data_IF_866281849732
#
_entry.id   IF_866281849732
#
_cell.length_a   1.000
_cell.length_b   1.000
_cell.length_c   1.000
_cell.angle_alpha   90.00
_cell.angle_beta   90.00
_cell.angle_gamma   90.00
#
_symmetry.space_group_name_H-M   'P 1'
#
loop_
_entity.id
_entity.type
_entity.pdbx_description
1 polymer ?
#
# COMPACT_ATOMS: atom_id res chain seq x y z
N UNK A 1 22.49 21.13 -46.68
CA UNK A 1 21.71 21.36 -46.15
C UNK A 1 21.22 20.02 -44.80
N UNK A 2 21.89 20.15 -43.73
CA UNK A 2 21.75 19.17 -42.81
C UNK A 2 20.88 19.15 -41.83
N UNK A 3 19.58 18.18 -42.58
CA UNK A 3 18.33 18.31 -41.41
C UNK A 3 18.94 17.52 -40.03
N UNK A 4 18.94 17.97 -38.68
CA UNK A 4 18.98 17.56 -38.24
C UNK A 4 17.94 16.73 -37.48
N UNK A 5 18.03 15.72 -37.17
CA UNK A 5 16.94 14.78 -36.39
C UNK A 5 17.24 15.19 -34.91
N UNK A 6 16.10 16.23 -34.62
CA UNK A 6 15.95 16.06 -32.94
C UNK A 6 15.75 14.22 -32.28
N UNK A 7 16.02 13.98 -31.54
CA UNK A 7 15.58 12.43 -31.04
C UNK A 7 14.61 12.92 -29.62
N UNK A 8 13.77 13.33 -30.01
CA UNK A 8 12.66 13.25 -28.63
C UNK A 8 12.75 12.09 -27.76
N UNK A 9 13.87 12.50 -26.66
CA UNK A 9 14.20 11.28 -26.06
C UNK A 9 12.52 10.86 -25.00
N UNK A 10 11.90 9.92 -25.11
CA UNK A 10 10.82 9.54 -24.89
C UNK A 10 11.29 9.03 -22.97
N UNK A 11 10.89 10.20 -21.69
CA UNK A 11 11.08 10.32 -20.41
C UNK A 11 10.65 8.98 -19.88
N UNK A 12 11.22 8.10 -19.98
CA UNK A 12 11.12 6.43 -19.05
C UNK A 12 10.08 7.05 -17.71
N UNK A 13 8.56 7.06 -18.31
CA UNK A 13 8.00 7.28 -16.75
C UNK A 13 8.30 6.21 -15.67
N UNK A 14 8.63 5.64 -14.91
CA UNK A 14 9.22 5.07 -13.92
C UNK A 14 8.02 4.68 -12.86
N UNK A 15 7.53 3.55 -12.74
CA UNK A 15 6.11 2.96 -12.51
C UNK A 15 6.67 3.26 -10.54
N UNK A 16 5.53 3.74 -10.08
CA UNK A 16 5.41 4.28 -8.52
C UNK A 16 5.83 3.44 -7.33
N UNK A 17 6.54 3.07 -6.49
CA UNK A 17 7.18 2.60 -5.67
C UNK A 17 6.32 2.92 -4.57
N UNK A 18 5.85 2.01 -3.44
CA UNK A 18 5.70 2.02 -2.29
C UNK A 18 6.33 1.41 -1.11
N UNK A 19 6.71 2.32 -0.16
CA UNK A 19 7.56 1.66 0.81
C UNK A 19 6.92 1.90 2.12
N UNK A 20 6.74 0.83 2.99
CA UNK A 20 5.86 0.79 3.99
C UNK A 20 6.95 0.37 5.49
N UNK A 21 6.94 1.26 6.31
CA UNK A 21 7.74 1.42 7.35
C UNK A 21 7.13 0.71 8.67
N UNK A 22 7.67 -0.73 9.18
CA UNK A 22 6.60 -1.22 10.29
C UNK A 22 6.96 -0.76 11.45
N UNK A 23 7.92 -0.15 11.92
CA UNK A 23 8.23 0.82 13.27
C UNK A 23 7.64 1.91 13.50
N UNK A 24 7.83 2.79 11.91
CA UNK A 24 7.16 3.98 12.07
C UNK A 24 5.49 4.00 11.62
N UNK A 25 4.84 3.23 11.58
CA UNK A 25 3.90 2.92 10.88
C UNK A 25 3.38 3.66 10.13
N UNK A 26 4.36 3.83 8.98
CA UNK A 26 4.10 4.79 7.63
C UNK A 26 3.93 4.02 6.38
N UNK A 27 3.81 4.50 5.59
CA UNK A 27 4.05 4.29 3.80
C UNK A 27 3.95 5.44 3.20
N UNK A 28 5.19 6.15 2.56
CA UNK A 28 5.85 6.21 1.41
C UNK A 28 5.41 5.92 0.29
N UNK A 29 5.04 6.78 -0.78
CA UNK A 29 5.29 7.26 -2.38
C UNK A 29 6.31 7.31 -2.75
N UNK A 30 7.03 6.75 -3.65
CA UNK A 30 8.27 7.16 -3.90
C UNK A 30 8.03 7.64 -5.78
N UNK A 31 8.05 8.02 -6.46
CA UNK A 31 7.91 8.55 -7.62
C UNK A 31 9.80 8.84 -8.73
N UNK A 32 10.07 8.40 -9.62
CA UNK A 32 11.22 8.92 -9.98
C UNK A 32 12.39 9.15 -8.97
N UNK A 33 12.44 8.25 -7.88
CA UNK A 33 13.85 8.62 -6.94
C UNK A 33 12.78 9.38 -5.48
N UNK A 34 12.00 9.85 -5.63
CA UNK A 34 11.28 11.30 -5.04
C UNK A 34 10.24 10.84 -3.94
N UNK A 35 10.25 11.09 -2.32
CA UNK A 35 8.99 10.67 -2.12
C UNK A 35 7.74 11.62 -2.37
N UNK A 36 6.97 11.53 -2.88
CA UNK A 36 5.32 12.67 -3.20
C UNK A 36 5.04 12.12 -2.37
N UNK A 37 4.17 11.29 -1.88
CA UNK A 37 3.25 11.48 -0.73
C UNK A 37 3.57 10.39 0.51
N UNK A 38 3.48 10.92 2.08
CA UNK A 38 3.50 10.00 2.72
C UNK A 38 1.71 9.55 3.33
N UNK A 39 1.67 8.59 4.01
CA UNK A 39 0.56 8.29 4.97
C UNK A 39 0.89 7.39 5.97
N UNK A 40 -0.22 7.62 6.92
CA UNK A 40 0.41 7.03 8.72
C UNK A 40 -0.77 5.42 7.44
N UNK A 41 -0.33 4.54 8.21
CA UNK A 41 -1.01 3.01 8.05
C UNK A 41 -0.81 2.33 9.59
N UNK A 42 -1.60 0.98 9.71
CA UNK A 42 -1.87 0.46 10.33
C UNK A 42 -1.12 -0.93 9.52
N UNK A 43 -0.14 -1.58 10.39
CA UNK A 43 0.34 -2.99 10.27
C UNK A 43 -0.24 -3.53 11.67
N UNK A 44 0.41 -5.41 11.33
CA UNK A 44 -0.19 -6.37 11.96
C UNK A 44 0.25 -6.10 14.07
N UNK A 45 -0.71 -6.17 14.28
CA UNK A 45 -0.28 -6.43 16.04
C UNK A 45 0.35 -7.37 16.66
N UNK A 46 0.52 -8.45 15.05
CA UNK A 46 1.53 -9.85 15.85
C UNK A 46 2.93 -9.20 15.24
N UNK A 47 3.30 -8.56 14.80
CA UNK A 47 4.64 -8.60 14.22
C UNK A 47 4.81 -8.66 12.99
N UNK A 48 5.88 -8.98 12.11
CA UNK A 48 6.27 -9.00 11.07
C UNK A 48 6.65 -10.99 10.63
N UNK A 49 6.76 -11.34 9.17
CA UNK A 49 6.37 -12.42 9.14
C UNK A 49 5.48 -13.18 7.56
N UNK A 50 5.84 -14.60 7.53
CA UNK A 50 4.72 -14.94 6.34
C UNK A 50 4.30 -16.19 6.34
N UNK A 51 4.40 -16.88 7.73
CA UNK A 51 4.05 -18.27 8.36
C UNK A 51 2.27 -18.25 8.17
N UNK A 52 1.89 -19.78 7.86
CA UNK A 52 0.67 -19.80 7.43
C UNK A 52 0.00 -19.54 9.29
N UNK A 53 -1.23 -18.54 9.03
CA UNK A 53 -1.92 -18.13 10.08
C UNK A 53 -1.42 -17.72 11.35
N UNK A 54 -0.01 -16.89 10.83
CA UNK A 54 1.08 -15.70 12.07
C UNK A 54 0.25 -15.03 11.89
N UNK A 55 -0.52 -14.47 11.10
CA UNK A 55 -1.46 -13.19 11.44
C UNK A 55 -0.60 -11.96 10.84
N UNK A 56 1.12 -12.13 11.06
CA UNK A 56 1.94 -11.17 10.90
C UNK A 56 2.03 -10.35 9.60
N UNK A 57 2.79 -9.23 9.42
CA UNK A 57 2.81 -8.52 8.00
C UNK A 57 4.33 -9.45 7.14
N UNK A 58 4.21 -9.40 5.84
CA UNK A 58 5.05 -10.15 5.35
C UNK A 58 6.07 -8.66 5.33
N UNK A 59 7.58 -9.36 5.45
CA UNK A 59 8.35 -8.37 5.19
C UNK A 59 9.41 -8.65 3.63
N UNK A 60 9.68 -7.29 3.07
CA UNK A 60 10.68 -7.89 1.60
C UNK A 60 9.84 -6.79 0.30
N UNK A 61 10.05 -7.71 -0.54
CA UNK A 61 9.50 -7.17 -1.91
C UNK A 61 8.36 -7.73 -2.09
N UNK A 62 7.53 -6.98 -2.70
CA UNK A 62 6.26 -7.75 -2.90
C UNK A 62 5.71 -6.64 -4.39
N UNK A 63 4.56 -6.58 -4.57
CA UNK A 63 3.55 -6.27 -5.78
C UNK A 63 2.36 -5.72 -5.53
N UNK A 64 1.67 -4.79 -6.57
CA UNK A 64 0.06 -4.92 -6.15
C UNK A 64 -0.13 -5.99 -7.24
N UNK A 65 -0.56 -7.34 -7.12
CA UNK A 65 -1.82 -7.70 -7.93
C UNK A 65 -3.02 -7.79 -8.79
N UNK A 66 -3.21 -7.09 -7.58
CA UNK A 66 -5.17 -6.52 -8.14
C UNK A 66 -5.43 -5.57 -7.39
N UNK A 67 -6.20 -4.42 -7.74
CA UNK A 67 -7.28 -3.51 -7.58
C UNK A 67 -8.24 -3.96 -7.28
N UNK A 68 -9.18 -3.77 -6.32
CA UNK A 68 -10.30 -4.13 -6.30
C UNK A 68 -10.85 -2.37 -5.69
N UNK A 69 -12.31 -2.37 -6.10
CA UNK A 69 -13.08 -1.17 -5.79
C UNK A 69 -12.67 0.24 -6.59
N UNK A 70 -12.30 0.42 -7.35
CA UNK A 70 -11.61 1.71 -8.19
C UNK A 70 -13.26 2.84 -8.46
N UNK A 71 -14.18 2.09 -8.95
CA UNK A 71 -15.66 3.23 -9.12
C UNK A 71 -16.59 2.89 -7.70
N UNK A 72 -16.04 2.24 -6.30
CA UNK A 72 -17.23 2.22 -5.01
C UNK A 72 -17.13 3.41 -4.77
N UNK A 73 -18.53 3.82 -4.03
CA UNK A 73 -18.35 4.75 -2.68
C UNK A 73 -17.38 4.67 -1.56
N UNK A 74 -16.77 5.52 -1.10
CA UNK A 74 -15.95 6.25 -0.09
C UNK A 74 -16.83 4.92 1.14
N UNK A 75 -15.98 4.30 1.61
CA UNK A 75 -16.48 4.14 3.03
C UNK A 75 -17.36 1.85 2.50
N UNK A 76 -17.26 1.85 1.41
CA UNK A 76 -18.10 0.48 0.54
C UNK A 76 -17.46 -0.78 1.54
N UNK A 77 -18.30 -1.61 1.87
CA UNK A 77 -17.93 -2.84 2.61
C UNK A 77 -17.40 -3.89 1.77
N UNK A 78 -16.25 -4.72 1.99
CA UNK A 78 -16.01 -6.04 1.11
C UNK A 78 -15.95 -7.15 2.22
N UNK A 79 -16.32 -8.03 1.46
CA UNK A 79 -16.34 -9.37 1.52
C UNK A 79 -15.57 -10.48 0.61
N UNK A 80 -14.18 -11.03 0.82
CA UNK A 80 -13.58 -11.45 -0.17
C UNK A 80 -13.27 -11.09 -1.16
N UNK A 81 -13.01 -9.68 -1.50
CA UNK A 81 -13.26 -8.83 -2.62
C UNK A 81 -14.49 -8.02 -3.16
N UNK A 82 -15.58 -9.00 -3.02
CA UNK A 82 -16.79 -8.39 -3.26
C UNK A 82 -17.76 -7.21 -2.26
N UNK A 83 -18.07 -6.37 -3.10
CA UNK A 83 -18.74 -5.02 -2.10
C UNK A 83 -20.29 -6.40 -1.68
N UNK A 84 -20.20 -5.73 -0.78
CA UNK A 84 -21.54 -5.99 -0.02
C UNK A 84 -22.29 -5.26 -0.12
N UNK A 85 -22.74 -3.73 -0.33
CA UNK A 85 -23.65 -3.24 -1.09
C UNK A 85 -23.88 -2.41 0.85
N UNK A 86 -23.10 -2.40 1.67
CA UNK A 86 -23.14 -1.65 2.99
C UNK A 86 -21.75 -0.92 2.77
N UNK A 87 -22.17 0.60 3.49
CA UNK A 87 -21.43 1.70 3.37
C UNK A 87 -21.22 2.18 4.91
N UNK A 88 -19.80 1.64 5.87
CA UNK A 88 -19.73 2.51 6.78
C UNK A 88 -18.76 3.88 6.82
N UNK A 89 -19.24 5.07 7.69
CA UNK A 89 -18.85 5.95 7.82
C UNK A 89 -17.15 5.61 9.01
N UNK A 90 -16.11 6.47 8.59
CA UNK A 90 -15.41 6.11 9.41
C UNK A 90 -15.41 6.75 10.95
N UNK A 91 -14.81 5.18 11.63
CA UNK A 91 -14.82 5.39 13.25
C UNK A 91 -16.26 4.78 13.13
N UNK A 92 -17.33 4.01 12.80
CA UNK A 92 -18.41 3.32 12.82
C UNK A 92 -17.95 2.10 13.89
N UNK A 93 -19.37 2.09 14.81
CA UNK A 93 -18.95 1.49 15.82
C UNK A 93 -18.61 -0.14 15.69
N UNK A 94 -18.49 -1.29 15.96
CA UNK A 94 -18.96 -2.40 15.90
C UNK A 94 -17.35 -3.18 15.20
N UNK A 95 -17.44 -3.36 14.03
CA UNK A 95 -16.38 -4.31 13.66
C UNK A 95 -15.85 -3.71 12.75
N UNK A 96 -14.43 -4.18 12.35
CA UNK A 96 -13.56 -3.52 11.31
C UNK A 96 -13.60 -4.32 9.58
N UNK A 97 -14.56 -4.45 9.25
CA UNK A 97 -14.01 -5.09 7.71
C UNK A 97 -13.23 -3.76 7.01
N UNK A 98 -12.99 -5.03 5.65
CA UNK A 98 -12.10 -4.14 4.77
C UNK A 98 -13.11 -2.85 3.90
N UNK A 99 -12.38 -1.57 3.99
CA UNK A 99 -13.19 -0.70 3.41
C UNK A 99 -12.93 0.25 2.21
N UNK A 100 -13.36 0.55 1.22
CA UNK A 100 -12.89 1.82 0.49
C UNK A 100 -12.66 1.07 -0.99
N UNK A 101 -11.25 0.60 -0.44
CA UNK A 101 -10.51 0.37 -1.71
C UNK A 101 -9.56 -1.25 -1.50
N UNK A 102 -8.87 -2.13 -2.33
CA UNK A 102 -8.13 -3.22 -2.11
C UNK A 102 -6.99 -3.19 -2.74
N UNK A 103 -5.96 -3.19 -2.72
CA UNK A 103 -4.62 -3.53 -3.20
C UNK A 103 -4.13 -4.44 -2.85
N UNK A 104 -3.98 -5.81 -3.82
CA UNK A 104 -3.95 -7.49 -3.39
C UNK A 104 -2.77 -7.10 -3.61
N UNK A 105 -1.68 -8.19 -2.26
CA UNK A 105 -0.40 -7.78 -2.81
C UNK A 105 0.08 -9.18 -2.84
N UNK A 106 1.05 -9.43 -4.08
CA UNK A 106 1.46 -10.66 -3.90
C UNK A 106 3.05 -10.63 -3.76
N UNK A 107 3.91 -11.45 -2.67
CA UNK A 107 5.75 -11.35 -2.74
C UNK A 107 6.18 -11.83 -3.92
N UNK A 108 6.95 -11.35 -3.56
CA UNK A 108 8.36 -11.36 -5.14
C UNK A 108 9.45 -12.50 -4.52
N UNK A 109 9.99 -12.63 -3.11
CA UNK A 109 10.74 -13.39 -2.15
C UNK A 109 10.32 -14.55 -1.99
N UNK A 110 11.01 -15.54 -1.72
CA UNK A 110 10.70 -16.77 -1.00
C UNK A 110 10.00 -16.49 0.68
N UNK A 111 10.58 -15.60 1.67
CA UNK A 111 10.04 -15.09 2.84
C UNK A 111 8.84 -14.64 2.75
N UNK A 112 8.43 -14.19 1.61
CA UNK A 112 7.32 -13.45 1.35
C UNK A 112 6.24 -13.84 0.49
N UNK A 113 6.51 -14.97 0.10
CA UNK A 113 5.84 -16.22 -1.00
C UNK A 113 4.46 -16.30 -0.91
N UNK A 114 3.85 -16.70 0.40
CA UNK A 114 2.79 -16.85 0.93
C UNK A 114 1.76 -15.68 0.72
N UNK A 115 2.13 -14.56 1.25
CA UNK A 115 1.09 -13.38 1.15
C UNK A 115 0.33 -13.40 0.08
N UNK A 116 0.16 -13.37 -1.08
CA UNK A 116 -1.19 -13.39 -2.08
C UNK A 116 -2.04 -13.86 -1.53
N UNK A 117 -1.59 -15.57 -0.86
CA UNK A 117 -2.79 -16.56 -0.74
C UNK A 117 -3.18 -16.53 1.40
N UNK A 118 -2.47 -15.99 1.80
CA UNK A 118 -2.66 -15.12 2.99
C UNK A 118 -3.58 -13.52 2.67
N UNK A 119 -3.91 -13.70 1.22
CA UNK A 119 -4.96 -12.24 1.40
C UNK A 119 -4.49 -10.99 1.87
N UNK A 120 -3.06 -10.79 1.82
CA UNK A 120 -1.97 -9.73 2.30
C UNK A 120 -2.85 -8.26 1.56
N UNK A 121 -3.56 -7.07 1.83
CA UNK A 121 -3.78 -6.11 1.47
C UNK A 121 -3.32 -5.11 1.64
N UNK A 122 -3.19 -4.15 1.02
CA UNK A 122 -3.34 -2.54 1.81
C UNK A 122 -4.68 -1.74 1.34
N UNK A 123 -5.23 -1.72 2.22
CA UNK A 123 -6.67 -1.46 2.15
C UNK A 123 -7.19 -0.19 3.19
N UNK A 124 -8.70 0.70 3.02
CA UNK A 124 -9.30 1.16 4.12
C UNK A 124 -9.98 0.07 5.14
N UNK A 125 -9.90 1.07 6.37
CA UNK A 125 -10.45 0.72 7.51
C UNK A 125 -11.97 1.35 7.85
N UNK A 126 -12.60 1.19 8.75
CA UNK A 126 -13.53 1.88 8.85
C UNK A 126 -12.90 2.73 10.88
N UNK A 127 -11.98 1.55 10.96
CA UNK A 127 -11.00 2.09 12.42
C UNK A 127 -10.08 3.20 12.59
N UNK A 128 -10.28 3.72 12.09
CA UNK A 128 -9.17 5.17 11.64
C UNK A 128 -8.65 6.13 12.65
N UNK A 129 -9.48 5.62 13.92
CA UNK A 129 -8.39 6.26 14.90
C UNK A 129 -7.42 5.34 15.25
N UNK A 130 -7.32 4.12 15.07
CA UNK A 130 -6.12 3.01 15.13
C UNK A 130 -4.92 3.37 13.87
N UNK A 131 -4.94 4.40 12.85
CA UNK A 131 -4.09 4.45 12.47
C UNK A 131 -2.92 4.78 13.05
N UNK A 132 -2.04 4.64 13.12
CA UNK A 132 -0.26 5.18 13.41
C UNK A 132 -0.02 3.91 14.66
N UNK A 133 -1.03 2.91 14.19
CA UNK A 133 -0.16 1.79 15.55
C UNK A 133 -0.29 0.45 14.91
N UNK A 134 0.33 -0.51 15.17
CA UNK A 134 0.45 -1.69 14.87
C UNK A 134 -1.54 -2.39 15.62
N UNK A 135 -2.27 -2.47 14.46
CA UNK A 135 -3.60 -2.75 15.08
C UNK A 135 -4.07 -3.93 14.36
N UNK A 136 -3.51 -4.48 12.69
CA UNK A 136 -4.52 -4.94 11.84
C UNK A 136 -4.09 -6.31 12.12
N UNK A 137 -4.69 -7.83 11.41
CA UNK A 137 -4.20 -9.18 11.39
C UNK A 137 -3.29 -9.23 9.84
N UNK A 138 -2.31 -8.30 9.55
CA UNK A 138 -1.21 -9.04 8.72
C UNK A 138 -1.75 -7.33 7.67
N UNK A 139 -2.38 -7.51 7.18
CA UNK A 139 -2.83 -6.16 5.83
C UNK A 139 -2.53 -4.76 6.59
N UNK A 140 -2.11 -4.17 5.75
CA UNK A 140 -1.59 -2.32 5.86
C UNK A 140 -3.04 -1.68 5.70
N UNK A 141 -3.16 -0.88 7.10
CA UNK A 141 -4.57 -0.60 7.09
C UNK A 141 -4.57 1.03 6.53
N UNK A 142 -5.06 1.83 5.99
CA UNK A 142 -5.07 3.06 5.53
C UNK A 142 -7.04 3.88 6.23
N UNK A 143 -6.35 4.90 6.08
CA UNK A 143 -8.07 5.98 6.02
C UNK A 143 -8.36 5.81 5.08
N UNK A 144 -10.01 5.41 5.15
CA UNK A 144 -10.74 5.85 3.67
C UNK A 144 -9.77 7.04 2.69
N UNK A 145 -10.03 8.20 2.97
CA UNK A 145 -9.41 8.86 2.14
C UNK A 145 -7.90 8.95 1.73
N UNK A 146 -7.23 8.35 2.21
CA UNK A 146 -5.69 8.19 1.83
C UNK A 146 -5.51 6.83 0.79
N UNK A 147 -6.34 5.63 1.13
CA UNK A 147 -6.69 4.87 0.42
C UNK A 147 -6.85 4.97 -1.19
N UNK A 148 -7.94 5.74 -1.28
CA UNK A 148 -8.06 6.56 -2.67
C UNK A 148 -7.09 6.71 -3.35
N UNK A 149 -6.20 8.01 -2.79
CA UNK A 149 -5.38 8.86 -3.34
C UNK A 149 -3.96 7.78 -3.90
N UNK A 150 -3.63 6.95 -2.78
CA UNK A 150 -2.84 5.88 -3.29
C UNK A 150 -3.17 5.06 -4.32
N UNK A 151 -4.55 4.48 -4.39
CA UNK A 151 -5.08 3.63 -5.28
C UNK A 151 -5.17 4.11 -6.57
N UNK A 152 -5.60 5.34 -6.74
CA UNK A 152 -5.50 6.17 -8.06
C UNK A 152 -4.12 6.47 -8.50
N UNK A 153 -3.03 6.74 -7.67
CA UNK A 153 -1.59 6.62 -7.99
C UNK A 153 -0.84 5.43 -8.76
N UNK A 154 -1.11 4.56 -8.47
CA UNK A 154 -0.06 3.37 -8.24
C UNK A 154 -1.00 2.25 -9.65
N UNK A 155 -0.60 1.57 -10.07
CA UNK A 155 -0.75 0.94 -11.33
C UNK A 155 -0.86 -0.94 -10.66
N UNK A 156 -1.12 -1.60 -11.24
CA UNK A 156 -1.57 -3.28 -11.11
C UNK A 156 0.35 -3.56 -11.34
N UNK A 157 1.07 -4.18 -10.54
CA UNK A 157 2.47 -4.17 -10.63
C UNK A 157 3.63 -3.41 -10.09
N UNK A 158 2.71 -2.20 -9.66
CA UNK A 158 3.29 -0.96 -8.70
C UNK A 158 4.59 -2.02 -7.62
N UNK A 159 5.98 -1.85 -7.31
CA UNK A 159 6.93 -2.83 -6.27
C UNK A 159 6.32 -1.96 -5.22
N UNK A 160 6.18 -2.85 -4.02
CA UNK A 160 5.73 -2.66 -2.33
C UNK A 160 7.17 -3.22 -1.77
N UNK A 161 7.62 -2.28 -1.12
CA UNK A 161 8.72 -2.67 -0.47
C UNK A 161 8.11 -2.86 1.36
N UNK A 162 8.44 -3.50 1.98
CA UNK A 162 7.85 -3.78 3.76
C UNK A 162 8.98 -3.83 4.32
N UNK A 163 9.36 -3.07 5.40
CA UNK A 163 10.58 -2.79 5.80
C UNK A 163 10.44 -2.85 7.25
N UNK A 164 11.52 -3.36 8.09
CA UNK A 164 11.37 -3.18 9.48
C UNK A 164 12.41 -2.23 9.61
N UNK A 165 12.49 -1.15 9.16
CA UNK A 165 13.12 0.10 9.63
C UNK A 165 12.72 1.34 9.06
N UNK A 166 13.31 2.40 9.85
CA UNK A 166 12.84 4.05 9.77
C UNK A 166 12.83 4.15 8.43
N UNK A 167 11.13 4.41 8.00
CA UNK A 167 11.19 5.22 6.46
C UNK A 167 12.16 6.04 5.64
N UNK A 168 12.88 6.72 7.10
CA UNK A 168 14.26 7.76 6.83
C UNK A 168 15.14 7.22 6.66
N UNK A 169 15.11 5.87 6.58
CA UNK A 169 16.40 4.65 6.30
C UNK A 169 15.84 4.12 4.88
N UNK A 170 14.96 3.81 4.55
CA UNK A 170 14.36 3.33 3.33
C UNK A 170 13.84 4.10 2.26
N UNK A 171 13.62 5.14 2.53
CA UNK A 171 13.65 6.11 1.54
C UNK A 171 14.93 6.70 1.09
N UNK A 172 15.05 7.13 -0.20
CA UNK A 172 16.62 7.46 -0.54
C UNK A 172 16.21 9.15 -0.02
N UNK A 173 17.14 9.60 0.15
CA UNK A 173 17.13 11.01 0.52
C UNK A 173 17.12 11.53 -0.62
N UNK A 174 16.30 13.04 -0.34
CA UNK A 174 16.21 13.67 -1.56
C UNK A 174 17.38 14.44 -1.87
N UNK A 175 18.45 14.27 -2.58
CA UNK A 175 19.61 15.50 -2.76
C UNK A 175 18.62 16.39 -3.32
N UNK A 176 18.56 17.50 -3.10
CA UNK A 176 17.71 18.68 -3.20
C UNK A 176 19.18 19.20 -4.36
N UNK A 177 18.90 19.26 -5.51
CA UNK A 177 20.14 19.54 -6.55
C UNK A 177 19.84 21.55 -6.15
N UNK A 178 20.46 21.95 -5.89
CA UNK A 178 20.84 23.37 -5.89
C UNK A 178 20.80 24.27 -7.11
#
# INVERSE_FOLDING_TARGET
MLLGLHACGLASVSVPMIIVSVPDQRLALVENGVCTAQYSVSTSKFGVGDRPRSFATPLGMLQVAAKVGGNAPVGSVFHGKRRTGEILRPNAPGRDPIVTRILHLRGLEAQNSRAYGRGIYIHGTAEERRIGRPASYGCIRMRSRDIVRLFDSVPVGARVEIVNARLSRAVPAVVASL
#
